data_IF_374973611756
#
_entry.id   IF_374973611756
#
_cell.length_a   1.000
_cell.length_b   1.000
_cell.length_c   1.000
_cell.angle_alpha   90.00
_cell.angle_beta   90.00
_cell.angle_gamma   90.00
#
_symmetry.space_group_name_H-M   'P 1'
#
loop_
_entity.id
_entity.type
_entity.pdbx_description
1 polymer ?
#
# COMPACT_ATOMS: atom_id res chain seq x y z
N UNK A 1 -13.84 58.31 -26.43
CA UNK A 1 -14.46 57.40 -25.76
C UNK A 1 -13.75 56.46 -25.10
N UNK A 2 -13.78 56.65 -24.02
CA UNK A 2 -14.49 55.20 -22.81
C UNK A 2 -14.18 53.98 -23.44
N UNK A 3 -13.38 52.46 -22.44
CA UNK A 3 -13.11 52.66 -20.60
C UNK A 3 -12.07 51.91 -20.63
N UNK A 4 -11.12 51.80 -19.76
CA UNK A 4 -10.73 50.74 -18.60
C UNK A 4 -11.38 49.96 -17.82
N UNK A 5 -11.59 48.40 -17.96
CA UNK A 5 -12.00 47.66 -17.44
C UNK A 5 -11.40 46.11 -17.15
N UNK A 6 -10.05 46.04 -16.87
CA UNK A 6 -9.65 44.75 -15.37
C UNK A 6 -10.31 43.61 -16.09
N UNK A 7 -9.20 42.95 -15.91
CA UNK A 7 -9.37 41.13 -16.53
C UNK A 7 -8.05 40.16 -16.16
N UNK A 8 -7.75 39.98 -14.97
CA UNK A 8 -6.32 39.26 -14.06
C UNK A 8 -5.97 38.45 -15.17
N UNK A 9 -5.14 37.78 -15.61
CA UNK A 9 -4.49 36.87 -16.53
C UNK A 9 -3.68 35.79 -15.10
N UNK A 10 -4.93 34.62 -14.73
CA UNK A 10 -4.17 34.13 -13.66
C UNK A 10 -2.57 33.64 -14.26
N UNK A 11 -1.53 33.53 -13.33
CA UNK A 11 0.02 33.06 -13.28
C UNK A 11 -0.53 31.26 -13.69
N UNK A 12 0.11 30.70 -14.47
CA UNK A 12 0.58 29.70 -14.78
C UNK A 12 -0.34 28.71 -15.36
N UNK A 13 -0.53 28.32 -16.90
CA UNK A 13 -1.42 27.57 -17.66
C UNK A 13 0.18 27.21 -18.53
N UNK A 14 0.58 25.83 -17.93
CA UNK A 14 1.90 25.54 -18.97
C UNK A 14 1.30 24.67 -20.07
N UNK A 15 1.44 25.10 -21.04
CA UNK A 15 1.41 24.20 -22.10
C UNK A 15 2.35 23.71 -22.29
N UNK A 16 2.20 21.95 -21.99
CA UNK A 16 3.14 21.03 -22.20
C UNK A 16 2.61 20.74 -23.84
N UNK A 17 3.51 21.20 -24.62
CA UNK A 17 3.49 20.59 -26.03
C UNK A 17 4.37 19.13 -26.16
N UNK A 18 3.58 17.99 -25.87
CA UNK A 18 4.00 16.70 -26.63
C UNK A 18 3.49 15.40 -26.89
N UNK A 19 3.30 15.20 -28.14
CA UNK A 19 2.70 13.79 -28.78
C UNK A 19 1.68 13.92 -29.11
N UNK A 20 1.31 13.41 -30.27
CA UNK A 20 0.34 13.39 -31.39
C UNK A 20 -0.46 12.36 -30.81
N UNK A 21 -1.36 12.55 -30.09
CA UNK A 21 -2.77 11.98 -29.71
C UNK A 21 -3.98 13.12 -29.69
N UNK A 22 -5.13 12.81 -30.68
CA UNK A 22 -5.92 13.58 -30.78
C UNK A 22 -6.98 13.51 -30.03
N UNK A 23 -6.85 13.74 -28.43
CA UNK A 23 -6.79 13.56 -27.13
C UNK A 23 -8.63 14.31 -27.48
N UNK A 24 -9.21 15.26 -28.54
CA UNK A 24 -10.52 16.00 -28.89
C UNK A 24 -11.01 15.60 -29.67
N UNK A 25 -12.69 15.00 -29.45
CA UNK A 25 -13.32 14.83 -30.96
C UNK A 25 -14.73 15.92 -30.68
N UNK A 26 -14.51 17.37 -31.55
CA UNK A 26 -15.26 18.36 -31.64
C UNK A 26 -16.53 17.73 -32.43
N UNK A 27 -17.55 18.10 -32.35
CA UNK A 27 -18.87 18.10 -32.99
C UNK A 27 -19.66 19.70 -32.94
N UNK A 28 -20.24 20.12 -34.18
CA UNK A 28 -21.37 21.07 -33.52
C UNK A 28 -22.00 21.74 -32.16
N UNK A 29 -22.32 20.49 -31.74
CA UNK A 29 -22.93 20.89 -30.33
C UNK A 29 -22.30 19.76 -28.33
N UNK A 30 -21.30 19.16 -29.46
CA UNK A 30 -20.39 18.87 -28.04
C UNK A 30 -18.89 18.55 -28.23
N UNK A 31 -18.03 18.76 -27.01
CA UNK A 31 -16.99 18.13 -27.13
C UNK A 31 -16.56 16.88 -26.11
N UNK A 32 -15.78 15.56 -26.96
CA UNK A 32 -15.46 14.86 -26.46
C UNK A 32 -14.31 14.55 -26.14
N UNK A 33 -13.65 14.84 -24.98
CA UNK A 33 -13.05 14.87 -24.31
C UNK A 33 -12.53 13.23 -23.79
N UNK A 34 -10.99 12.59 -24.20
CA UNK A 34 -10.74 11.22 -24.18
C UNK A 34 -9.77 11.37 -22.78
N UNK A 35 -9.44 11.53 -21.87
CA UNK A 35 -8.53 11.58 -20.66
C UNK A 35 -7.97 10.01 -20.37
N UNK A 36 -7.01 9.66 -21.16
CA UNK A 36 -6.85 7.88 -20.57
C UNK A 36 -6.45 8.47 -18.98
N UNK A 37 -7.64 7.78 -18.51
CA UNK A 37 -7.35 7.51 -17.08
C UNK A 37 -7.07 5.61 -17.11
N UNK A 38 -5.86 5.69 -15.87
CA UNK A 38 -5.50 4.46 -15.62
C UNK A 38 -6.75 3.77 -14.57
N UNK A 39 -7.13 2.62 -14.69
CA UNK A 39 -8.99 2.42 -14.31
C UNK A 39 -8.08 2.36 -12.67
N UNK A 40 -8.36 3.32 -11.55
CA UNK A 40 -8.28 2.58 -10.29
C UNK A 40 -8.36 1.05 -10.25
N UNK A 41 -6.69 0.15 -9.85
CA UNK A 41 -6.88 -0.67 -9.81
C UNK A 41 -7.79 -0.87 -8.30
N UNK A 42 -8.80 -2.11 -8.29
CA UNK A 42 -8.76 -2.21 -6.91
C UNK A 42 -7.89 -2.00 -5.78
N UNK A 43 -7.85 -1.68 -4.77
CA UNK A 43 -7.39 -1.13 -3.53
C UNK A 43 -7.08 -2.54 -2.69
N UNK A 44 -6.60 -3.86 -3.60
CA UNK A 44 -5.95 -4.82 -3.46
C UNK A 44 -4.72 -4.92 -3.01
N UNK A 45 -3.91 -4.13 -4.35
CA UNK A 45 -1.94 -4.09 -3.85
C UNK A 45 -1.93 -2.89 -2.78
N UNK A 46 -2.42 -2.05 -2.42
CA UNK A 46 -2.23 -1.06 -1.31
C UNK A 46 -2.35 -2.06 0.23
N UNK A 47 -3.19 -2.69 0.35
CA UNK A 47 -3.48 -3.72 1.46
C UNK A 47 -2.39 -4.93 1.55
N UNK A 48 -1.74 -4.91 0.08
CA UNK A 48 -0.39 -6.23 0.20
C UNK A 48 0.51 -5.65 1.17
N UNK A 49 1.11 -4.40 0.58
CA UNK A 49 2.09 -3.64 0.57
C UNK A 49 2.72 -3.70 1.97
N UNK A 50 1.54 -2.91 2.93
CA UNK A 50 1.13 -2.93 4.43
C UNK A 50 1.87 -4.14 5.27
N UNK A 51 0.67 -5.33 4.66
CA UNK A 51 0.95 -6.53 5.08
C UNK A 51 2.26 -6.80 5.03
N UNK A 52 3.15 -7.06 3.96
CA UNK A 52 4.39 -7.53 3.37
C UNK A 52 5.14 -6.69 4.48
N UNK A 53 4.97 -5.38 4.51
CA UNK A 53 6.08 -4.72 5.65
C UNK A 53 5.33 -5.44 6.96
N UNK A 54 4.46 -5.44 7.45
CA UNK A 54 3.88 -5.63 8.66
C UNK A 54 4.34 -7.99 8.97
N UNK A 55 4.74 -8.25 7.95
CA UNK A 55 5.21 -9.54 7.96
C UNK A 55 6.81 -9.68 7.96
N UNK A 56 7.26 -8.94 7.86
CA UNK A 56 8.83 -8.70 7.70
C UNK A 56 9.11 -8.03 8.66
N UNK A 57 8.56 -7.41 9.77
CA UNK A 57 8.31 -6.58 11.22
C UNK A 57 8.45 -7.89 11.94
N UNK A 58 7.33 -8.51 11.95
CA UNK A 58 7.20 -9.74 12.84
C UNK A 58 7.93 -10.63 12.80
N UNK A 59 8.17 -10.82 11.62
CA UNK A 59 9.76 -12.03 11.29
C UNK A 59 10.95 -11.49 12.13
N UNK A 60 11.59 -10.32 11.34
CA UNK A 60 12.75 -10.16 12.60
C UNK A 60 12.84 -10.30 14.24
N UNK A 61 11.28 -9.54 14.37
CA UNK A 61 11.27 -9.50 15.59
C UNK A 61 11.14 -11.52 16.14
N UNK A 62 10.41 -12.09 15.77
CA UNK A 62 10.46 -13.49 15.80
C UNK A 62 11.79 -13.99 15.45
N UNK A 63 13.05 -13.74 15.15
CA UNK A 63 14.60 -13.97 14.57
C UNK A 63 14.84 -13.18 15.95
N UNK A 64 14.93 -11.99 16.44
CA UNK A 64 15.03 -11.64 17.71
C UNK A 64 15.15 -12.37 18.70
N UNK A 65 13.74 -12.52 18.89
CA UNK A 65 13.01 -13.24 20.00
C UNK A 65 12.27 -14.37 19.73
N UNK A 66 12.76 -15.54 20.22
CA UNK A 66 11.80 -16.61 19.48
C UNK A 66 10.36 -17.22 20.38
N UNK A 67 10.91 -16.59 21.63
CA UNK A 67 9.94 -17.03 22.66
C UNK A 67 8.83 -16.17 23.30
N UNK A 68 8.95 -15.09 22.21
CA UNK A 68 7.96 -13.95 22.38
C UNK A 68 6.64 -14.02 21.89
N UNK A 69 5.83 -13.53 23.01
CA UNK A 69 4.17 -13.46 22.48
C UNK A 69 3.76 -12.68 21.89
N UNK A 70 2.02 -12.83 21.39
CA UNK A 70 1.38 -12.18 20.92
C UNK A 70 1.01 -11.15 21.10
N UNK A 71 0.94 -10.87 22.28
CA UNK A 71 1.03 -9.62 23.21
C UNK A 71 1.97 -8.70 22.98
N UNK A 72 2.74 -9.45 23.76
CA UNK A 72 4.81 -8.51 23.45
C UNK A 72 4.90 -8.06 21.82
N UNK A 73 4.66 -8.91 21.00
CA UNK A 73 4.98 -8.41 19.52
C UNK A 73 3.63 -7.14 19.08
N UNK A 74 2.41 -7.06 20.31
CA UNK A 74 1.41 -5.93 19.78
C UNK A 74 1.88 -5.22 20.55
N UNK A 75 2.40 -5.01 21.58
CA UNK A 75 2.92 -3.43 21.87
C UNK A 75 4.27 -3.25 21.78
N UNK A 76 4.84 -4.29 21.12
CA UNK A 76 6.43 -3.44 20.79
C UNK A 76 6.25 -2.48 19.19
N UNK A 77 5.10 -3.04 18.33
CA UNK A 77 4.74 -2.83 17.09
C UNK A 77 3.32 -1.90 16.80
N UNK A 78 2.99 -1.19 18.43
CA UNK A 78 2.00 -0.49 18.38
C UNK A 78 0.32 -0.82 17.60
N UNK A 79 0.25 -2.35 17.19
CA UNK A 79 -0.64 -2.67 16.77
C UNK A 79 -1.15 -3.75 17.18
N UNK A 80 -2.95 -4.24 17.09
CA UNK A 80 -3.93 -4.58 17.00
C UNK A 80 -3.51 -6.43 17.06
N UNK A 81 -3.28 -6.97 18.91
CA UNK A 81 -3.18 -8.53 18.80
C UNK A 81 -3.48 -9.23 17.99
N UNK A 82 -4.80 -8.68 17.26
CA UNK A 82 -5.65 -9.40 16.05
C UNK A 82 -4.66 -9.87 15.24
N UNK A 83 -4.60 -8.11 14.57
CA UNK A 83 -3.25 -8.25 13.79
C UNK A 83 -2.30 -9.17 13.84
N UNK A 84 -1.98 -9.17 15.21
CA UNK A 84 -0.05 -9.71 15.18
C UNK A 84 -0.58 -11.40 15.06
N UNK A 85 -1.74 -12.06 15.55
CA UNK A 85 -2.43 -13.45 15.15
C UNK A 85 -2.55 -13.41 13.65
N UNK A 86 -3.25 -12.75 12.72
CA UNK A 86 -3.29 -12.78 11.75
C UNK A 86 -1.83 -12.79 10.81
N UNK A 87 -1.10 -11.85 11.20
CA UNK A 87 0.24 -12.06 10.30
C UNK A 87 1.10 -13.18 10.88
N UNK A 88 1.14 -13.97 12.45
CA UNK A 88 1.69 -15.03 12.32
C UNK A 88 0.96 -16.28 11.77
N UNK A 89 -0.66 -16.63 11.65
CA UNK A 89 -1.34 -17.19 10.48
C UNK A 89 -0.81 -17.41 9.75
N UNK A 90 -0.28 -16.45 8.51
CA UNK A 90 -0.06 -16.27 7.58
C UNK A 90 1.01 -16.83 6.93
N UNK A 91 2.31 -16.11 7.98
CA UNK A 91 3.53 -16.61 8.16
C UNK A 91 3.52 -18.32 8.21
N UNK A 92 2.84 -18.50 8.98
CA UNK A 92 3.10 -20.28 9.38
C UNK A 92 2.00 -20.79 8.17
N UNK A 93 1.33 -20.14 7.24
CA UNK A 93 0.45 -20.48 6.26
C UNK A 93 1.73 -20.93 4.74
N UNK A 94 2.74 -19.81 4.91
CA UNK A 94 3.34 -19.62 3.63
C UNK A 94 4.46 -20.73 4.19
N UNK A 95 4.49 -21.59 5.50
CA UNK A 95 5.88 -22.58 5.93
C UNK A 95 6.83 -21.68 6.53
N UNK A 96 6.99 -20.16 6.53
CA UNK A 96 7.90 -19.17 7.12
C UNK A 96 8.90 -19.22 7.63
N UNK A 97 7.46 -19.87 9.13
CA UNK A 97 7.62 -19.71 10.50
C UNK A 97 6.72 -21.70 10.93
N UNK A 98 7.56 -21.72 12.05
CA UNK A 98 6.73 -22.88 12.86
C UNK A 98 6.40 -22.78 14.15
N UNK A 99 5.99 -23.15 15.18
CA UNK A 99 5.63 -23.39 16.39
C UNK A 99 6.95 -24.95 16.42
N UNK A 100 7.41 -24.27 17.42
CA UNK A 100 8.25 -25.83 18.36
C UNK A 100 7.81 -25.97 19.88
N UNK A 101 7.37 -27.12 20.45
CA UNK A 101 7.05 -26.86 21.87
C UNK A 101 5.81 -26.87 22.44
N UNK A 102 5.44 -26.91 23.22
CA UNK A 102 3.86 -26.48 24.24
C UNK A 102 4.03 -25.28 23.64
N UNK A 103 2.34 -25.81 23.74
CA UNK A 103 1.47 -23.97 23.63
C UNK A 103 1.67 -23.16 24.02
N UNK A 104 2.87 -23.25 25.18
CA UNK A 104 2.60 -22.33 26.25
C UNK A 104 4.31 -22.02 26.95
N UNK A 105 5.33 -22.71 26.30
CA UNK A 105 6.70 -22.42 27.17
C UNK A 105 7.32 -22.92 25.29
N UNK A 106 6.73 -23.29 23.69
CA UNK A 106 7.43 -23.44 22.78
C UNK A 106 7.59 -22.37 22.36
N UNK A 107 8.53 -21.91 20.72
CA UNK A 107 9.76 -20.97 20.85
C UNK A 107 9.11 -20.86 19.06
N UNK A 108 8.88 -19.74 18.16
CA UNK A 108 8.71 -19.74 17.02
C UNK A 108 10.44 -19.92 15.92
N UNK A 109 10.35 -20.49 15.34
CA UNK A 109 11.19 -21.32 14.28
C UNK A 109 11.20 -20.69 12.87
N UNK A 110 12.15 -20.19 12.18
CA UNK A 110 11.92 -19.65 11.21
C UNK A 110 12.78 -20.85 10.31
N UNK A 111 11.88 -21.15 9.77
CA UNK A 111 12.36 -22.00 7.69
C UNK A 111 13.26 -21.54 7.22
N UNK A 112 14.23 -22.03 7.15
CA UNK A 112 15.28 -21.47 5.56
C UNK A 112 14.69 -22.07 4.69
N UNK A 113 14.64 -21.07 3.91
CA UNK A 113 14.04 -21.19 2.32
C UNK A 113 15.39 -21.46 1.78
N UNK A 114 15.35 -22.63 1.12
CA UNK A 114 16.38 -23.06 0.44
C UNK A 114 16.18 -22.42 -1.10
#
# INVERSE_FOLDING_TARGET
MNYMQNGSIPRSVIFFHHDRISVFHISDHFIKVVFPFEKPQPITFIRNDRLNELMERVLLILADEPYITAKEISDKLEISESTVRRVTRQLREAEIIMRVGSKKTGYWKIKDIH
#
